data_IF_831315704391
#
_entry.id   IF_831315704391
#
_cell.length_a   1.000
_cell.length_b   1.000
_cell.length_c   1.000
_cell.angle_alpha   90.00
_cell.angle_beta   90.00
_cell.angle_gamma   90.00
#
_symmetry.space_group_name_H-M   'P 1'
#
loop_
_entity.id
_entity.type
_entity.pdbx_description
1 polymer ?
#
# COMPACT_ATOMS: atom_id res chain seq x y z
N UNK A 1 -7.56 -2.63 3.44
CA UNK A 1 -8.17 -2.70 2.42
C UNK A 1 -7.64 -2.09 1.11
N UNK A 2 -7.71 -2.55 0.28
CA UNK A 2 -7.27 -2.68 -1.33
C UNK A 2 -8.86 -2.48 -2.13
N UNK A 3 -8.80 -1.25 -2.43
CA UNK A 3 -10.77 -0.76 -2.80
C UNK A 3 -11.53 -0.89 -1.79
N UNK A 4 -12.58 -1.66 -2.06
CA UNK A 4 -13.13 -1.84 -1.01
C UNK A 4 -13.30 -3.24 -0.47
N UNK A 5 -12.11 -4.05 -0.58
CA UNK A 5 -11.88 -5.16 -0.09
C UNK A 5 -11.10 -5.50 0.81
N UNK A 6 -11.35 -6.01 1.73
CA UNK A 6 -10.66 -6.55 3.50
C UNK A 6 -9.85 -7.43 3.05
N UNK A 7 -8.69 -7.41 3.04
CA UNK A 7 -7.83 -8.31 3.33
C UNK A 7 -7.04 -8.44 4.71
N UNK A 8 -7.11 -9.46 5.32
CA UNK A 8 -6.71 -9.94 6.39
C UNK A 8 -4.96 -10.15 6.39
N UNK A 9 -3.74 -9.59 7.11
CA UNK A 9 -2.80 -10.06 6.70
C UNK A 9 -1.93 -10.68 8.55
N UNK A 10 -0.95 -11.34 8.44
CA UNK A 10 0.01 -11.84 9.54
C UNK A 10 1.57 -11.44 9.37
N UNK A 11 2.38 -12.10 10.18
CA UNK A 11 3.75 -11.90 9.98
C UNK A 11 4.35 -12.44 8.87
N UNK A 12 4.69 -12.42 7.66
CA UNK A 12 5.18 -12.78 7.31
C UNK A 12 4.63 -12.99 5.36
N UNK A 13 3.28 -12.38 5.53
CA UNK A 13 2.43 -12.34 4.58
C UNK A 13 2.97 -11.21 3.42
N UNK A 14 2.69 -11.31 2.44
CA UNK A 14 3.00 -10.31 0.98
C UNK A 14 1.74 -10.26 0.43
N UNK A 15 1.43 -8.91 -0.14
CA UNK A 15 0.02 -8.37 -0.95
C UNK A 15 0.92 -7.51 -1.45
N UNK A 16 -0.27 -6.93 -2.98
CA UNK A 16 -0.07 -5.88 -3.65
C UNK A 16 -0.95 -5.05 -3.60
N UNK A 17 -0.87 -3.55 -3.41
CA UNK A 17 -1.57 -2.89 -4.06
C UNK A 17 -1.81 -2.42 -5.65
N UNK A 18 -2.70 -2.76 -6.31
CA UNK A 18 -2.88 -2.55 -7.85
C UNK A 18 -2.62 -1.45 -7.76
N UNK A 19 -2.14 -0.74 -9.67
CA UNK A 19 -2.17 0.95 -10.10
C UNK A 19 -3.31 1.39 -9.64
N UNK A 20 -3.74 2.31 -9.14
CA UNK A 20 -4.68 3.33 -8.95
C UNK A 20 -5.47 2.98 -7.79
N UNK A 21 -5.50 1.58 -6.94
CA UNK A 21 -6.42 1.28 -5.73
C UNK A 21 -6.06 2.46 -4.95
N UNK A 22 -6.71 3.11 -4.35
CA UNK A 22 -7.21 3.17 -2.99
C UNK A 22 -7.06 2.31 -2.22
N UNK A 23 -6.00 2.44 -0.72
CA UNK A 23 -5.75 1.64 0.00
C UNK A 23 -5.46 2.25 1.50
N UNK A 24 -6.02 1.39 2.42
CA UNK A 24 -5.63 1.82 3.71
C UNK A 24 -5.19 0.44 4.81
N UNK A 25 -4.31 0.72 5.29
CA UNK A 25 -3.67 -0.31 6.61
C UNK A 25 -4.30 0.13 7.75
N UNK A 26 -4.90 -0.57 8.36
CA UNK A 26 -5.57 -0.92 9.59
C UNK A 26 -4.48 -1.77 10.77
N UNK A 27 -3.70 -1.34 11.70
CA UNK A 27 -3.13 -2.17 12.77
C UNK A 27 -4.09 -2.18 13.93
N UNK A 28 -4.74 -3.96 13.98
CA UNK A 28 -5.36 -4.26 14.89
C UNK A 28 -4.79 -4.52 16.07
N UNK A 29 -3.41 -4.91 15.86
CA UNK A 29 -2.22 -4.95 17.25
C UNK A 29 -2.32 -3.99 18.03
N UNK A 30 -1.62 -4.39 19.02
CA UNK A 30 -0.88 -3.67 20.39
C UNK A 30 0.66 -2.60 19.93
N UNK A 31 1.25 -4.12 19.31
CA UNK A 31 2.45 -3.58 18.66
C UNK A 31 2.49 -3.25 17.83
N UNK A 32 3.72 -2.41 17.15
CA UNK A 32 3.63 -1.78 15.78
C UNK A 32 3.96 -2.81 14.88
N UNK A 33 2.98 -2.58 14.01
CA UNK A 33 3.29 -3.78 12.31
C UNK A 33 4.13 -2.81 11.23
N UNK A 34 5.53 -3.26 10.73
CA UNK A 34 6.46 -2.87 9.88
C UNK A 34 5.97 -3.33 8.46
N UNK A 35 6.03 -2.96 7.65
CA UNK A 35 6.18 -3.20 6.03
C UNK A 35 7.35 -3.07 5.46
N UNK A 36 7.18 -3.87 4.77
CA UNK A 36 8.78 -3.94 3.52
C UNK A 36 7.68 -3.74 1.99
N UNK A 37 7.96 -2.06 1.50
CA UNK A 37 7.65 -1.67 0.96
C UNK A 37 8.60 -2.00 -0.46
N UNK A 38 8.26 -2.41 -1.80
CA UNK A 38 8.99 -2.77 -2.86
C UNK A 38 7.69 -1.84 -3.59
N UNK A 39 8.49 -0.93 -4.46
CA UNK A 39 7.54 -0.23 -5.91
C UNK A 39 7.98 0.47 -6.48
N UNK A 40 7.28 1.13 -7.63
CA UNK A 40 7.94 1.41 -8.95
C UNK A 40 7.85 2.71 -9.15
N UNK A 41 7.93 3.22 -7.98
CA UNK A 41 7.71 4.87 -7.33
C UNK A 41 9.27 5.90 -8.08
N UNK A 42 10.33 5.30 -7.27
CA UNK A 42 11.06 5.52 -8.35
C UNK A 42 11.66 5.88 -9.87
N UNK A 43 11.29 4.65 -10.15
CA UNK A 43 11.35 4.42 -12.32
C UNK A 43 10.03 5.92 -12.16
N UNK A 44 8.97 5.70 -12.12
CA UNK A 44 7.97 6.56 -11.96
C UNK A 44 8.13 8.15 -12.35
N UNK A 45 9.06 8.36 -11.28
CA UNK A 45 9.14 9.58 -10.63
C UNK A 45 10.15 10.40 -11.21
N UNK A 46 11.43 9.01 -12.24
CA UNK A 46 12.32 9.68 -12.82
C UNK A 46 12.19 9.98 -14.13
N UNK A 47 10.59 9.69 -14.52
CA UNK A 47 10.17 9.51 -16.41
C UNK A 47 9.36 10.45 -16.29
N UNK A 48 8.59 11.40 -14.87
CA UNK A 48 8.01 12.56 -14.79
C UNK A 48 6.62 11.61 -14.68
N UNK A 49 6.78 10.81 -14.50
CA UNK A 49 4.92 10.08 -14.68
C UNK A 49 4.16 9.59 -12.94
N UNK A 50 4.85 9.64 -11.91
CA UNK A 50 4.35 9.87 -10.59
C UNK A 50 3.04 10.60 -10.30
N UNK A 51 2.32 10.11 -9.54
CA UNK A 51 1.16 10.98 -9.64
C UNK A 51 0.21 10.23 -8.23
N UNK A 52 0.27 10.60 -7.73
CA UNK A 52 -0.74 10.48 -6.38
C UNK A 52 -1.42 11.18 -6.00
N UNK A 53 -3.11 10.50 -5.73
CA UNK A 53 -3.97 11.08 -5.20
C UNK A 53 -5.13 10.91 -3.92
N UNK A 54 -4.61 11.97 -2.62
CA UNK A 54 -4.91 11.56 -1.80
C UNK A 54 -6.70 11.37 -1.41
N UNK A 55 -7.03 10.88 -0.99
CA UNK A 55 -8.17 10.76 -0.33
C UNK A 55 -8.94 11.75 0.72
N UNK A 56 -9.84 12.55 0.00
CA UNK A 56 -10.76 13.68 0.51
C UNK A 56 -11.06 13.79 1.71
#
# INVERSE_FOLDING_TARGET
YVGDERYEWEQGDSFVVPLWNYHRHENTAKDPAIFFVMSDKPLMDAIGHYREMPES
#
